data_IF_123698402233
#
_entry.id   IF_123698402233
#
_cell.length_a   1.000
_cell.length_b   1.000
_cell.length_c   1.000
_cell.angle_alpha   90.00
_cell.angle_beta   90.00
_cell.angle_gamma   90.00
#
_symmetry.space_group_name_H-M   'P 1'
#
loop_
_entity.id
_entity.type
_entity.pdbx_description
1 polymer ?
#
# COMPACT_ATOMS: atom_id res chain seq x y z
N UNK A 1 -10.36 -30.61 35.00
CA UNK A 1 -10.67 -30.72 34.10
C UNK A 1 -10.93 -29.92 32.69
N UNK A 2 -11.29 -28.81 33.67
CA UNK A 2 -11.89 -27.37 33.38
C UNK A 2 -10.53 -26.35 33.05
N UNK A 3 -9.30 -26.33 33.91
CA UNK A 3 -8.21 -25.55 33.54
C UNK A 3 -7.30 -26.38 31.88
N UNK A 4 -7.37 -27.89 32.03
CA UNK A 4 -7.17 -28.84 30.91
C UNK A 4 -7.24 -28.22 29.44
N UNK A 5 -8.53 -27.45 29.29
CA UNK A 5 -9.32 -26.88 28.14
C UNK A 5 -8.11 -25.87 27.53
N UNK A 6 -7.79 -25.06 28.59
CA UNK A 6 -7.02 -23.44 27.98
C UNK A 6 -5.69 -23.58 27.80
N UNK A 7 -4.93 -24.69 28.26
CA UNK A 7 -4.23 -25.11 27.90
C UNK A 7 -3.65 -25.64 26.52
N UNK A 8 -4.85 -26.59 26.38
CA UNK A 8 -4.94 -27.35 25.27
C UNK A 8 -5.19 -26.45 23.99
N UNK A 9 -6.01 -25.27 24.29
CA UNK A 9 -5.99 -24.46 23.17
C UNK A 9 -5.03 -23.87 22.77
N UNK A 10 -3.94 -23.34 23.84
CA UNK A 10 -2.92 -22.66 23.87
C UNK A 10 -1.71 -23.75 22.99
N UNK A 11 -1.64 -25.08 23.32
CA UNK A 11 -1.09 -25.95 22.60
C UNK A 11 -1.27 -25.67 20.74
N UNK A 12 -2.51 -26.15 20.56
CA UNK A 12 -3.39 -26.57 19.25
C UNK A 12 -2.59 -24.77 18.60
N UNK A 13 -2.97 -23.48 18.94
CA UNK A 13 -2.65 -22.49 18.54
C UNK A 13 -1.29 -22.36 18.55
N UNK A 14 -0.42 -22.72 19.11
CA UNK A 14 0.86 -22.70 19.24
C UNK A 14 1.07 -24.09 18.15
N UNK A 15 0.60 -24.78 17.84
CA UNK A 15 1.29 -25.62 17.10
C UNK A 15 0.59 -25.28 15.54
N UNK A 16 0.30 -24.42 14.86
CA UNK A 16 -0.80 -23.92 14.69
C UNK A 16 -1.99 -24.32 13.69
N UNK A 17 -2.51 -25.10 14.48
CA UNK A 17 -3.83 -25.42 14.40
C UNK A 17 -5.14 -24.35 14.74
N UNK A 18 -5.36 -23.75 14.49
CA UNK A 18 -6.10 -22.32 14.73
C UNK A 18 -7.87 -22.86 14.34
N UNK A 19 -7.79 -24.14 13.81
CA UNK A 19 -8.93 -24.63 13.74
C UNK A 19 -9.44 -25.43 15.15
N UNK A 20 -8.95 -26.55 15.49
CA UNK A 20 -8.78 -27.08 16.76
C UNK A 20 -8.66 -25.63 17.91
N UNK A 21 -7.92 -25.08 17.97
CA UNK A 21 -7.38 -23.79 18.99
C UNK A 21 -8.97 -23.02 19.23
N UNK A 22 -9.56 -22.49 17.71
CA UNK A 22 -10.86 -21.96 17.92
C UNK A 22 -11.67 -22.20 18.70
N UNK A 23 -12.11 -23.66 18.30
CA UNK A 23 -13.38 -24.49 18.93
C UNK A 23 -13.35 -24.67 20.13
N UNK A 24 -11.38 -24.70 21.40
CA UNK A 24 -11.24 -25.12 22.26
C UNK A 24 -11.61 -23.66 23.03
N UNK A 25 -11.54 -22.42 22.50
CA UNK A 25 -11.25 -21.04 22.62
C UNK A 25 -12.28 -20.58 23.29
N UNK A 26 -13.29 -20.81 21.90
CA UNK A 26 -14.71 -20.91 22.06
C UNK A 26 -15.64 -21.66 23.24
N UNK A 27 -15.35 -22.88 23.39
CA UNK A 27 -15.86 -23.28 24.48
C UNK A 27 -14.94 -22.91 26.11
N UNK A 28 -14.17 -22.46 25.81
CA UNK A 28 -13.35 -22.15 27.29
C UNK A 28 -14.47 -20.24 27.58
N UNK A 29 -14.58 -19.89 26.56
CA UNK A 29 -15.70 -18.60 26.73
C UNK A 29 -17.18 -18.57 26.98
N UNK A 30 -17.55 -20.02 26.71
CA UNK A 30 -18.86 -20.50 27.52
C UNK A 30 -18.82 -20.44 28.63
N UNK A 31 -17.32 -21.39 29.12
CA UNK A 31 -17.44 -21.68 30.51
C UNK A 31 -16.84 -20.31 31.86
N UNK A 32 -16.07 -19.71 31.38
CA UNK A 32 -15.25 -18.80 32.02
C UNK A 32 -15.56 -17.38 31.59
N UNK A 33 -16.08 -16.85 30.41
CA UNK A 33 -17.07 -15.67 30.06
C UNK A 33 -16.03 -15.18 28.80
N UNK A 34 -16.98 -14.89 27.88
CA UNK A 34 -16.54 -14.55 26.69
C UNK A 34 -15.54 -13.03 25.91
N UNK A 35 -15.46 -12.61 26.83
CA UNK A 35 -14.42 -11.85 26.94
C UNK A 35 -13.48 -11.58 27.16
N UNK A 36 -13.05 -13.12 28.05
CA UNK A 36 -11.49 -13.69 28.08
C UNK A 36 -11.08 -14.27 26.93
N UNK A 37 -11.76 -14.92 26.14
CA UNK A 37 -11.14 -15.29 25.30
C UNK A 37 -11.65 -14.61 23.29
N UNK A 38 -12.27 -13.98 23.65
CA UNK A 38 -13.07 -13.08 22.31
C UNK A 38 -11.86 -12.71 21.03
N UNK A 39 -10.77 -12.02 21.74
CA UNK A 39 -9.48 -11.82 21.20
C UNK A 39 -8.43 -13.03 20.82
N UNK A 40 -8.72 -14.08 21.48
CA UNK A 40 -8.38 -15.55 20.67
C UNK A 40 -8.79 -16.42 19.98
N UNK A 41 -10.18 -16.22 19.97
CA UNK A 41 -10.94 -16.59 18.44
C UNK A 41 -10.72 -15.88 17.27
N UNK A 42 -10.67 -14.49 17.71
CA UNK A 42 -9.95 -13.48 16.42
C UNK A 42 -9.11 -13.56 15.87
N UNK A 43 -8.24 -13.94 17.06
CA UNK A 43 -6.38 -14.06 16.12
C UNK A 43 -7.08 -15.51 15.36
N UNK A 44 -7.14 -16.45 15.93
CA UNK A 44 -7.73 -17.78 15.13
C UNK A 44 -8.20 -17.50 13.98
N UNK A 45 -9.09 -16.39 13.53
CA UNK A 45 -9.57 -16.37 12.26
C UNK A 45 -8.88 -15.56 11.39
N UNK A 46 -8.33 -14.62 11.94
CA UNK A 46 -7.26 -14.10 11.18
C UNK A 46 -5.94 -14.70 10.57
N UNK A 47 -5.84 -15.89 11.32
CA UNK A 47 -4.50 -17.01 10.94
C UNK A 47 -5.29 -17.44 10.07
N UNK A 48 -6.42 -18.21 9.88
CA UNK A 48 -6.88 -19.09 9.17
C UNK A 48 -7.57 -18.36 8.01
N UNK A 49 -7.46 -16.95 8.03
CA UNK A 49 -8.00 -16.09 6.57
C UNK A 49 -6.45 -16.13 5.91
N UNK A 50 -5.41 -15.92 6.05
CA UNK A 50 -4.00 -15.92 5.94
C UNK A 50 -3.44 -17.06 5.43
N UNK A 51 -3.86 -18.11 6.07
CA UNK A 51 -3.43 -19.76 5.37
C UNK A 51 -4.06 -19.75 4.46
N UNK A 52 -5.55 -19.41 3.99
CA UNK A 52 -6.13 -19.69 3.26
C UNK A 52 -6.31 -18.58 1.76
N UNK A 53 -4.67 -17.67 2.17
CA UNK A 53 -4.66 -16.92 1.20
C UNK A 53 -5.69 -15.90 0.97
N UNK A 54 -6.85 -15.30 1.63
CA UNK A 54 -7.89 -14.72 1.21
C UNK A 54 -7.35 -13.31 1.85
N UNK A 55 -6.05 -13.35 2.33
CA UNK A 55 -5.26 -11.78 2.46
C UNK A 55 -5.09 -11.52 1.44
N UNK A 56 -4.36 -12.20 0.38
CA UNK A 56 -3.73 -11.86 -1.02
C UNK A 56 -4.94 -11.41 -1.99
N UNK A 57 -5.87 -12.19 -1.92
CA UNK A 57 -7.07 -11.72 -2.71
C UNK A 57 -7.56 -10.44 -2.23
N UNK A 58 -7.53 -10.34 -1.29
CA UNK A 58 -8.09 -8.24 -1.36
C UNK A 58 -6.69 -7.37 -1.19
N UNK A 59 -5.45 -7.67 -1.58
CA UNK A 59 -4.35 -6.90 -1.93
C UNK A 59 -4.65 -6.85 -3.31
N UNK A 60 -4.93 -8.04 -4.03
CA UNK A 60 -5.05 -7.82 -5.40
C UNK A 60 -6.18 -7.54 -6.11
N UNK A 61 -7.37 -7.55 -5.17
CA UNK A 61 -8.48 -6.77 -5.57
C UNK A 61 -8.25 -5.31 -5.34
N UNK A 62 -7.51 -5.06 -4.52
CA UNK A 62 -7.37 -3.36 -4.38
C UNK A 62 -6.58 -2.77 -5.29
N UNK A 63 -5.32 -3.69 -6.03
CA UNK A 63 -5.06 -3.33 -6.93
C UNK A 63 -5.50 -3.28 -8.47
N UNK A 64 -6.13 -4.26 -8.58
CA UNK A 64 -7.36 -3.89 -9.70
C UNK A 64 -8.01 -3.11 -9.37
N UNK A 65 -8.38 -2.33 -8.40
CA UNK A 65 -9.51 -1.22 -8.65
C UNK A 65 -9.50 -0.29 -9.54
N UNK A 66 -10.65 0.04 -9.99
CA UNK A 66 -10.82 1.14 -10.92
C UNK A 66 -9.88 2.03 -10.19
N UNK A 67 -10.04 2.80 -9.19
CA UNK A 67 -9.44 3.78 -8.97
C UNK A 67 -7.84 4.18 -8.24
N UNK A 68 -7.29 2.73 -8.40
CA UNK A 68 -5.30 2.55 -8.69
C UNK A 68 -5.28 2.70 -10.16
N UNK A 69 -6.07 2.42 -11.24
CA UNK A 69 -5.80 2.43 -12.38
C UNK A 69 -6.04 4.17 -12.55
N UNK A 70 -6.96 4.43 -12.00
CA UNK A 70 -7.27 6.21 -12.47
C UNK A 70 -6.21 6.70 -11.79
N UNK A 71 -5.50 6.17 -10.74
CA UNK A 71 -4.69 7.28 -10.27
C UNK A 71 -3.24 7.30 -11.03
N UNK A 72 -2.97 5.41 -11.65
CA UNK A 72 -1.68 5.33 -12.27
C UNK A 72 -1.51 6.57 -13.42
N UNK A 73 -3.02 5.97 -14.43
CA UNK A 73 -2.64 7.15 -15.70
C UNK A 73 -3.25 8.87 -15.20
N UNK A 74 -3.58 9.05 -14.13
CA UNK A 74 -3.08 10.39 -13.97
C UNK A 74 -1.53 10.48 -13.73
N UNK A 75 -1.09 9.87 -12.88
CA UNK A 75 0.63 9.98 -12.49
C UNK A 75 1.30 10.01 -14.13
N UNK A 76 0.96 9.26 -15.46
CA UNK A 76 1.47 9.32 -16.24
C UNK A 76 1.44 9.88 -17.05
N UNK A 77 0.12 10.58 -17.06
CA UNK A 77 -0.17 12.08 -17.57
C UNK A 77 0.21 12.87 -16.88
N UNK A 78 0.57 13.32 -15.63
CA UNK A 78 1.31 14.48 -14.97
C UNK A 78 3.47 14.27 -15.40
N UNK A 79 3.36 13.03 -15.66
CA UNK A 79 4.85 13.18 -16.00
C UNK A 79 4.97 13.49 -17.16
N UNK A 80 4.10 13.12 -18.14
CA UNK A 80 3.94 13.26 -19.61
C UNK A 80 4.04 15.28 -19.71
N UNK A 81 3.38 15.63 -19.00
CA UNK A 81 3.46 17.44 -18.90
C UNK A 81 4.69 18.11 -18.41
N UNK A 82 5.46 17.44 -16.96
CA UNK A 82 6.21 17.54 -16.81
C UNK A 82 7.89 17.76 -17.67
N UNK A 83 7.88 16.60 -18.54
CA UNK A 83 8.61 16.50 -20.04
C UNK A 83 8.69 17.68 -20.70
N UNK A 84 7.10 17.79 -20.81
CA UNK A 84 6.97 18.84 -22.16
C UNK A 84 7.19 19.89 -21.67
N UNK A 85 6.61 20.21 -19.81
CA UNK A 85 7.24 21.81 -19.61
C UNK A 85 8.87 22.00 -19.91
N UNK A 86 9.52 21.32 -19.51
CA UNK A 86 10.74 21.68 -19.25
C UNK A 86 11.16 21.33 -20.95
N UNK A 87 11.28 20.53 -22.04
CA UNK A 87 11.49 20.78 -23.25
C UNK A 87 10.97 22.09 -23.72
N UNK A 88 9.96 22.76 -23.10
CA UNK A 88 9.52 24.27 -24.03
C UNK A 88 10.28 24.77 -23.04
N UNK A 89 10.59 24.87 -21.82
CA UNK A 89 10.90 26.05 -20.80
C UNK A 89 12.74 25.56 -21.51
N UNK A 90 13.32 24.76 -22.11
CA UNK A 90 14.66 24.95 -22.29
C UNK A 90 14.71 25.19 -23.89
N UNK A 91 14.08 25.13 -24.34
CA UNK A 91 13.66 26.00 -25.93
C UNK A 91 13.69 27.35 -25.85
N UNK A 92 13.03 28.07 -25.08
CA UNK A 92 12.72 29.11 -25.01
C UNK A 92 14.08 29.57 -24.42
N UNK A 93 14.68 28.90 -23.12
CA UNK A 93 16.00 29.45 -23.33
C UNK A 93 17.44 29.48 -23.84
N UNK A 94 17.07 28.41 -25.02
CA UNK A 94 18.08 28.51 -26.34
C UNK A 94 17.39 30.31 -27.17
N UNK A 95 16.04 30.00 -27.08
CA UNK A 95 16.18 30.90 -27.85
C UNK A 95 16.60 32.72 -27.41
N UNK A 96 16.18 32.82 -25.96
CA UNK A 96 16.65 33.61 -25.24
C UNK A 96 18.24 34.06 -25.30
N UNK A 97 18.87 33.00 -25.18
CA UNK A 97 20.26 33.27 -25.37
C UNK A 97 20.75 33.45 -26.59
N UNK A 98 20.12 33.57 -27.83
CA UNK A 98 20.56 34.03 -28.89
C UNK A 98 20.31 35.29 -28.97
N UNK A 99 19.12 35.57 -28.87
CA UNK A 99 19.10 37.05 -28.75
C UNK A 99 19.19 38.24 -27.74
N UNK A 100 19.87 37.50 -26.86
CA UNK A 100 20.80 38.25 -25.97
C UNK A 100 22.19 38.37 -27.41
N UNK A 101 22.31 37.53 -27.24
CA UNK A 101 23.72 37.79 -28.20
C UNK A 101 23.43 38.22 -29.59
N UNK A 102 22.82 38.09 -30.22
CA UNK A 102 22.68 39.35 -31.32
C UNK A 102 22.68 40.50 -30.46
N UNK A 103 21.87 40.73 -29.41
CA UNK A 103 21.63 42.53 -29.07
C UNK A 103 22.86 42.97 -28.48
N UNK A 104 23.38 42.22 -28.05
CA UNK A 104 25.19 42.42 -28.02
C UNK A 104 26.27 42.44 -28.87
N UNK A 105 25.94 41.92 -29.98
CA UNK A 105 26.36 42.09 -31.36
C UNK A 105 26.58 43.48 -31.70
N UNK A 106 24.96 43.78 -32.20
CA UNK A 106 24.31 44.99 -32.32
C UNK A 106 24.78 46.26 -31.32
N UNK A 107 24.88 45.74 -30.24
CA UNK A 107 25.05 47.00 -29.71
C UNK A 107 26.73 47.72 -29.34
N UNK A 108 27.72 46.59 -29.38
CA UNK A 108 29.30 46.52 -30.07
C UNK A 108 29.62 47.04 -31.62
N UNK A 109 28.44 46.99 -32.27
CA UNK A 109 28.64 47.75 -33.46
C UNK A 109 28.65 49.04 -33.36
N UNK A 110 27.57 49.46 -32.53
CA UNK A 110 26.94 50.94 -33.21
C UNK A 110 27.65 51.83 -32.02
N UNK A 111 28.36 51.40 -31.04
CA UNK A 111 29.56 51.57 -30.11
C UNK A 111 31.01 51.72 -30.55
N UNK A 112 31.13 51.10 -31.70
CA UNK A 112 32.92 51.55 -32.35
C UNK A 112 32.81 52.55 -33.32
#
# INVERSE_FOLDING_TARGET
>A
MEKDLVIRAHAAFNEGDYIAAKKLYQKAAKLYGETLFSVNVVLCDKYLQVASGKEKSTINSLIESAEVKKLHEQMRDMQRQLREKDANINERFKELAILTRILEEKDNTVSA
#
